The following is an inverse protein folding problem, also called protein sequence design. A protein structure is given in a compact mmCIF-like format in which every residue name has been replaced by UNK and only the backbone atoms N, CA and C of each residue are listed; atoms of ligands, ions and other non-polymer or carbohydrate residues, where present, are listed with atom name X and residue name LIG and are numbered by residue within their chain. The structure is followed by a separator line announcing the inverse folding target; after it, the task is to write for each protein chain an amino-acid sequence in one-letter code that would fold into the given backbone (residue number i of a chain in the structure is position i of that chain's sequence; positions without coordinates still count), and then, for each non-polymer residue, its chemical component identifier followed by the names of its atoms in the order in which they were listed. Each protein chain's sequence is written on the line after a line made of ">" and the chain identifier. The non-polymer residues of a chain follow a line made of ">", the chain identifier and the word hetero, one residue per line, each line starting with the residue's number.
data_IF_916583610294
#
_entry.id   IF_916583610294
#
_cell.length_a   1.000
_cell.length_b   1.000
_cell.length_c   1.000
_cell.angle_alpha   90.00
_cell.angle_beta   90.00
_cell.angle_gamma   90.00
#
_symmetry.space_group_name_H-M   'P 1'
#
loop_
_entity.id
_entity.type
_entity.pdbx_description
1 polymer ?
#
# COMPACT_ATOMS: atom_id res chain seq x y z
N UNK A 1 13.24 0.24 9.67
CA UNK A 1 13.03 -1.63 9.74
C UNK A 1 13.60 -1.84 8.36
N UNK A 2 13.06 -1.45 7.43
CA UNK A 2 13.17 -1.30 6.03
C UNK A 2 14.85 -1.86 5.63
N UNK A 3 15.53 -0.51 6.20
CA UNK A 3 17.04 -0.73 5.51
C UNK A 3 17.62 -2.23 6.27
N UNK A 4 17.24 -3.06 7.24
CA UNK A 4 17.46 -4.20 7.95
C UNK A 4 17.31 -5.07 6.68
N UNK A 5 15.65 -5.26 6.33
CA UNK A 5 15.65 -5.96 5.65
C UNK A 5 16.22 -5.58 3.69
N UNK A 6 16.52 -4.08 3.44
CA UNK A 6 16.95 -4.20 2.30
C UNK A 6 18.76 -4.77 2.41
N UNK A 7 19.10 -4.33 3.62
CA UNK A 7 20.59 -5.20 3.90
C UNK A 7 20.81 -7.07 4.06
N UNK A 8 19.58 -7.96 4.67
CA UNK A 8 19.41 -8.93 4.28
C UNK A 8 19.04 -9.22 2.88
N UNK A 9 18.18 -8.82 2.36
CA UNK A 9 18.06 -8.73 0.71
C UNK A 9 19.24 -9.19 0.09
N UNK A 10 20.21 -7.87 -0.05
CA UNK A 10 21.29 -7.83 -0.52
C UNK A 10 22.18 -8.57 -0.36
N UNK A 11 22.51 -9.07 0.73
CA UNK A 11 23.42 -10.26 1.30
C UNK A 11 22.65 -11.53 1.10
N UNK A 12 21.80 -11.55 1.23
CA UNK A 12 21.23 -13.32 1.15
C UNK A 12 21.28 -13.54 2.30
N UNK A 13 20.91 -12.75 3.38
CA UNK A 13 21.60 -13.08 4.97
C UNK A 13 19.89 -13.78 5.51
N UNK A 14 19.77 -14.98 5.19
CA UNK A 14 18.32 -15.35 5.85
C UNK A 14 18.01 -15.42 7.25
N UNK A 15 18.86 -15.59 8.27
CA UNK A 15 19.41 -15.04 9.54
C UNK A 15 18.70 -13.67 9.78
N UNK A 16 19.10 -12.60 9.24
CA UNK A 16 19.06 -11.56 8.89
C UNK A 16 17.32 -10.94 9.25
N UNK A 17 16.78 -11.95 8.13
CA UNK A 17 15.46 -11.54 6.82
C UNK A 17 14.62 -11.71 8.05
N UNK A 18 15.05 -13.51 8.83
CA UNK A 18 14.08 -13.74 9.74
C UNK A 18 13.74 -12.91 10.81
N UNK A 19 15.28 -12.58 11.89
CA UNK A 19 14.77 -11.53 12.45
C UNK A 19 14.10 -10.04 12.57
N UNK A 20 13.91 -9.62 10.78
CA UNK A 20 12.97 -8.37 10.77
C UNK A 20 11.74 -9.47 10.27
N UNK A 21 11.64 -10.31 10.29
CA UNK A 21 9.60 -10.82 10.01
C UNK A 21 9.65 -11.14 11.09
N UNK A 22 10.61 -11.40 12.23
CA UNK A 22 9.89 -11.25 13.38
C UNK A 22 9.64 -10.27 14.50
N UNK A 23 10.78 -9.02 13.99
CA UNK A 23 9.76 -8.01 14.64
C UNK A 23 8.41 -7.18 13.47
N UNK A 24 8.63 -7.64 12.19
CA UNK A 24 7.59 -7.35 11.42
C UNK A 24 6.02 -8.13 12.09
N UNK A 25 6.25 -9.01 12.40
CA UNK A 25 5.08 -10.29 12.90
C UNK A 25 4.35 -9.49 13.98
N UNK A 26 5.48 -9.35 15.41
CA UNK A 26 5.26 -9.07 16.56
C UNK A 26 5.62 -7.82 17.40
N UNK A 27 6.67 -6.94 16.95
CA UNK A 27 7.16 -6.44 17.61
C UNK A 27 6.85 -4.62 17.04
N UNK A 28 6.49 -5.06 15.46
CA UNK A 28 5.91 -3.45 14.93
C UNK A 28 4.29 -3.11 15.49
N UNK A 29 3.57 -4.46 15.49
CA UNK A 29 2.31 -4.04 16.32
C UNK A 29 1.99 -3.34 17.63
N UNK A 30 3.29 -2.73 18.39
CA UNK A 30 3.10 -1.62 19.31
C UNK A 30 3.13 -0.16 18.48
N UNK A 31 3.54 -0.20 17.36
CA UNK A 31 3.31 0.94 16.88
C UNK A 31 2.89 1.58 15.64
N UNK A 32 2.37 0.24 14.96
CA UNK A 32 1.32 0.37 13.65
C UNK A 32 0.04 -0.29 13.76
N UNK A 33 -1.42 0.38 13.31
CA UNK A 33 -2.31 -0.48 13.21
C UNK A 33 -2.14 -1.39 12.16
N UNK A 34 -3.73 -1.54 11.84
CA UNK A 34 -3.52 -2.68 10.82
C UNK A 34 -3.92 -2.26 9.46
N UNK A 35 -3.71 -0.89 8.62
CA UNK A 35 -3.87 -0.30 7.37
C UNK A 35 -2.34 0.17 7.72
N UNK A 36 -1.09 0.12 8.45
CA UNK A 36 0.08 0.03 8.09
C UNK A 36 0.18 1.85 9.08
N UNK A 37 -0.32 2.74 9.50
CA UNK A 37 -0.31 4.25 10.15
C UNK A 37 0.69 3.31 10.94
N UNK A 38 1.55 4.59 11.21
CA UNK A 38 2.13 4.75 12.64
C UNK A 38 2.19 6.13 12.98
N UNK A 39 2.12 6.02 14.31
CA UNK A 39 2.71 7.52 15.30
C UNK A 39 4.84 8.09 14.99
N UNK A 40 4.58 9.32 14.37
CA UNK A 40 5.83 9.65 14.92
C UNK A 40 6.60 9.58 15.65
N UNK A 41 6.27 9.43 16.68
CA UNK A 41 7.17 9.27 17.81
C UNK A 41 6.41 8.65 19.08
N UNK A 42 7.00 7.87 19.08
CA UNK A 42 6.31 7.28 20.16
C UNK A 42 6.52 6.83 22.03
N UNK A 43 7.06 8.29 22.39
CA UNK A 43 6.97 8.76 23.60
C UNK A 43 5.66 9.03 23.90
N UNK A 44 4.97 9.18 25.10
CA UNK A 44 3.68 9.59 26.23
C UNK A 44 2.84 10.96 25.63
N UNK A 45 3.78 11.33 25.59
CA UNK A 45 3.47 13.20 25.30
C UNK A 45 3.18 13.17 24.09
N UNK A 46 3.18 12.45 22.92
CA UNK A 46 3.38 13.08 21.32
C UNK A 46 1.83 12.71 21.31
N UNK A 47 1.37 13.53 20.05
CA UNK A 47 0.56 13.66 19.94
C UNK A 47 0.16 12.62 18.86
N UNK A 48 -1.55 11.65 18.91
CA UNK A 48 -1.83 10.34 19.09
C UNK A 48 -2.12 10.32 17.85
N UNK A 49 -3.00 11.31 17.26
CA UNK A 49 -3.16 11.36 15.78
C UNK A 49 -2.27 11.67 14.80
N UNK A 50 -0.89 11.94 15.23
CA UNK A 50 0.30 12.55 14.25
C UNK A 50 1.01 11.06 13.88
N UNK A 51 0.89 10.43 12.58
CA UNK A 51 1.56 9.93 11.76
C UNK A 51 2.49 10.71 11.17
N UNK A 52 3.34 9.96 10.39
CA UNK A 52 4.41 10.05 9.67
C UNK A 52 4.52 9.18 8.13
N UNK A 53 4.17 9.48 7.16
CA UNK A 53 4.47 8.51 5.72
C UNK A 53 5.56 7.94 5.40
N UNK A 54 6.94 8.27 5.71
CA UNK A 54 7.87 7.40 5.66
C UNK A 54 7.93 6.42 6.49
N UNK A 55 7.44 6.37 7.59
CA UNK A 55 7.29 4.98 8.63
C UNK A 55 6.18 4.24 8.08
N UNK A 56 4.96 4.65 7.12
CA UNK A 56 4.34 3.84 6.46
C UNK A 56 5.34 3.23 5.12
N UNK A 57 5.73 4.14 4.32
CA UNK A 57 6.48 3.43 3.49
C UNK A 57 7.67 2.40 3.44
N UNK A 58 8.61 2.40 4.62
CA UNK A 58 9.30 1.80 5.50
C UNK A 58 8.73 0.39 5.80
N UNK A 59 7.45 0.26 6.50
CA UNK A 59 6.68 -0.96 6.24
C UNK A 59 6.29 -1.58 5.00
N UNK A 60 5.66 -0.90 3.97
CA UNK A 60 5.48 -1.41 2.61
C UNK A 60 6.99 -1.56 2.12
N UNK A 61 8.30 -1.48 2.22
CA UNK A 61 9.21 -1.98 1.83
C UNK A 61 9.79 -2.81 2.21
N UNK A 62 9.28 -3.34 3.72
CA UNK A 62 10.01 -4.80 4.25
C UNK A 62 8.58 -5.60 4.10
N UNK A 63 7.59 -5.36 3.68
CA UNK A 63 6.35 -6.36 3.47
C UNK A 63 6.76 -7.03 1.61
N UNK A 64 6.84 -6.02 0.82
CA UNK A 64 7.63 -6.36 -0.23
C UNK A 64 8.87 -6.83 -0.54
N UNK A 65 9.65 -7.01 0.60
CA UNK A 65 11.19 -7.57 0.34
C UNK A 65 10.86 -9.09 1.12
N UNK A 66 10.13 -9.20 2.26
CA UNK A 66 9.41 -10.70 2.82
C UNK A 66 8.79 -11.34 1.93
N UNK A 67 8.13 -10.71 1.01
CA UNK A 67 6.95 -11.02 0.09
C UNK A 67 8.07 -12.13 -1.24
N UNK A 68 8.60 -10.91 -1.61
CA UNK A 68 9.91 -11.69 -2.73
C UNK A 68 10.60 -13.11 -2.17
N UNK A 69 11.13 -13.21 -0.59
CA UNK A 69 11.54 -13.77 -0.03
C UNK A 69 10.64 -15.17 0.64
N UNK A 70 9.62 -15.33 -0.16
CA UNK A 70 9.01 -16.58 0.10
C UNK A 70 7.48 -16.63 0.58
N UNK A 71 7.14 -15.20 1.22
CA UNK A 71 6.02 -15.12 2.34
C UNK A 71 4.92 -13.99 1.49
N UNK A 72 4.33 -14.92 0.46
CA UNK A 72 3.74 -13.83 -0.53
C UNK A 72 2.67 -12.99 0.28
N UNK A 73 2.42 -13.37 1.56
CA UNK A 73 1.17 -12.88 2.18
C UNK A 73 1.44 -11.19 2.17
N UNK A 74 2.56 -10.68 2.70
CA UNK A 74 3.05 -9.66 2.94
C UNK A 74 3.03 -8.95 1.70
N UNK A 75 2.71 -9.06 0.71
CA UNK A 75 2.31 -8.46 -0.73
C UNK A 75 1.10 -8.23 -0.61
N UNK A 76 -0.10 -8.73 0.50
CA UNK A 76 -0.96 -8.08 0.56
C UNK A 76 -1.36 -7.62 1.59
N UNK A 77 -0.34 -7.80 2.66
CA UNK A 77 -0.16 -6.46 3.83
C UNK A 77 0.58 -5.06 2.88
N UNK A 78 0.98 -5.12 2.26
CA UNK A 78 1.57 -4.29 1.40
C UNK A 78 0.68 -3.40 0.95
N UNK A 79 -0.38 -3.95 -0.25
CA UNK A 79 -1.19 -3.43 -0.67
C UNK A 79 -2.59 -2.96 0.09
N UNK A 80 -2.71 -3.44 1.13
CA UNK A 80 -3.94 -3.00 2.37
C UNK A 80 -3.01 -1.67 2.60
N UNK A 81 -2.02 -1.50 2.75
CA UNK A 81 -1.38 -0.23 3.68
C UNK A 81 -1.19 0.64 2.22
N UNK A 82 -0.90 0.46 1.40
CA UNK A 82 -0.27 1.32 -0.11
C UNK A 82 -2.10 1.69 0.15
N UNK A 83 -3.48 0.83 -0.49
CA UNK A 83 -4.77 1.46 -0.64
C UNK A 83 -5.57 2.06 0.60
N UNK A 84 -5.01 1.50 2.05
CA UNK A 84 -5.95 1.78 3.03
C UNK A 84 -5.07 3.50 4.29
N UNK A 85 -3.82 3.31 3.78
CA UNK A 85 -3.51 4.66 3.84
C UNK A 85 -2.40 5.68 3.08
N UNK A 86 -1.41 4.73 2.35
CA UNK A 86 -0.65 6.03 2.22
C UNK A 86 -1.00 6.39 0.81
N UNK A 87 -1.78 5.91 0.27
CA UNK A 87 -2.11 6.45 -1.28
C UNK A 87 -3.13 7.48 -1.22
N UNK A 88 -3.99 7.46 -0.10
CA UNK A 88 -5.14 7.99 0.59
C UNK A 88 -4.43 9.23 0.86
N UNK A 89 -3.26 9.27 1.80
CA UNK A 89 -2.18 10.80 2.32
C UNK A 89 -1.78 11.30 1.22
N UNK A 90 -1.72 10.87 0.02
CA UNK A 90 -1.14 12.01 -0.74
C UNK A 90 -2.59 12.94 -1.00
N UNK A 91 -1.48 14.13 -1.40
CA UNK A 91 -2.27 15.57 -1.21
C UNK A 91 -2.80 15.78 -2.50
N UNK A 92 -4.06 15.16 -3.39
CA UNK A 92 -4.76 15.28 -4.37
C UNK A 92 -5.16 16.57 -5.01
N UNK A 93 -5.95 17.32 -3.41
CA UNK A 93 -7.13 18.33 -3.20
C UNK A 93 -6.22 19.25 -2.54
N UNK A 94 -5.67 20.33 -2.96
CA UNK A 94 -4.61 21.29 -2.44
C UNK A 94 -5.59 22.69 -2.17
N UNK A 95 -6.94 22.98 -2.43
CA UNK A 95 -7.56 23.92 -2.03
C UNK A 95 -7.97 24.52 -0.80
N UNK A 96 -7.39 23.79 0.16
CA UNK A 96 -7.24 23.83 1.86
C UNK A 96 -5.79 24.64 1.87
N UNK A 97 -5.10 24.77 1.19
CA UNK A 97 -3.83 25.28 1.69
C UNK A 97 -3.99 27.08 0.71
N UNK A 98 -3.96 27.88 1.88
CA UNK A 98 -3.63 28.77 1.57
C UNK A 98 -2.24 29.47 1.50
N UNK A 99 -1.97 30.53 0.44
CA UNK A 99 -0.42 30.90 0.22
C UNK A 99 -0.30 32.20 1.46
N UNK A 100 0.81 31.94 2.16
CA UNK A 100 1.27 32.94 3.23
C UNK A 100 1.29 34.23 2.55
N UNK A 101 1.68 35.15 2.76
CA UNK A 101 1.77 36.81 2.37
C UNK A 101 3.65 36.54 2.24
N UNK A 102 3.93 37.02 1.18
CA UNK A 102 5.18 36.85 0.63
C UNK A 102 5.80 38.31 0.03
N UNK A 103 6.18 39.29 1.24
CA UNK A 103 6.86 40.99 0.76
C UNK A 103 8.12 40.74 0.24
N UNK A 104 8.89 39.99 0.97
CA UNK A 104 10.15 39.69 0.44
C UNK A 104 10.57 38.84 -0.58
N UNK A 105 9.76 38.09 -1.09
CA UNK A 105 10.12 37.15 -2.10
C UNK A 105 10.38 36.03 -1.58
N UNK A 106 10.79 35.61 -0.41
CA UNK A 106 11.24 34.35 -0.15
C UNK A 106 10.54 32.72 -1.07
N UNK A 107 11.84 32.36 -1.05
CA UNK A 107 10.97 31.04 -1.83
C UNK A 107 10.21 29.71 -1.26
N UNK A 108 10.51 29.96 0.04
CA UNK A 108 9.80 29.06 1.11
C UNK A 108 8.38 29.17 1.13
N UNK A 109 8.33 30.59 0.94
CA UNK A 109 6.80 31.39 0.88
C UNK A 109 5.69 31.54 -0.42
N UNK A 110 6.48 30.87 -1.56
CA UNK A 110 6.25 31.24 -3.00
C UNK A 110 5.18 29.70 -3.46
N UNK A 111 3.87 29.89 -4.19
CA UNK A 111 2.92 29.23 -4.39
C UNK A 111 3.30 27.85 -3.48
N UNK A 112 2.99 27.93 -2.31
CA UNK A 112 2.96 27.49 -1.38
C UNK A 112 1.90 26.09 -1.95
N UNK A 113 0.60 26.45 -2.45
CA UNK A 113 -0.30 25.37 -2.05
C UNK A 113 -0.32 24.80 -3.38
N UNK A 114 0.43 25.56 -4.90
CA UNK A 114 0.96 24.41 -5.73
C UNK A 114 1.50 23.43 -5.85
N UNK A 115 2.42 23.95 -4.80
CA UNK A 115 3.89 22.80 -4.74
C UNK A 115 3.74 22.11 -3.37
N UNK A 116 2.79 21.99 -2.89
CA UNK A 116 2.24 20.92 -2.25
C UNK A 116 1.33 19.62 -2.58
N UNK A 117 1.08 19.80 -4.12
CA UNK A 117 -0.07 19.06 -4.77
C UNK A 117 1.23 17.80 -5.06
N UNK A 118 0.48 16.54 -4.75
CA UNK A 118 1.54 15.41 -4.64
C UNK A 118 2.41 15.06 -3.58
N UNK A 119 2.32 15.78 -2.23
CA UNK A 119 2.78 15.83 -1.28
C UNK A 119 2.15 15.08 -0.37
N UNK A 120 2.84 14.05 0.70
CA UNK A 120 2.99 13.43 1.46
C UNK A 120 3.32 14.36 3.09
N UNK A 121 2.91 13.66 4.38
CA UNK A 121 3.25 14.35 5.55
C UNK A 121 2.78 13.44 6.67
N UNK A 122 1.99 14.32 7.50
CA UNK A 122 1.53 13.88 9.25
C UNK A 122 0.20 13.24 9.23
N UNK A 123 -0.25 12.63 8.42
CA UNK A 123 -1.94 12.34 8.76
C UNK A 123 -2.18 11.21 10.07
N UNK A 124 -3.40 11.34 10.21
CA UNK A 124 -3.82 10.80 11.07
C UNK A 124 -4.58 9.34 10.32
N UNK A 125 -4.55 8.19 11.11
CA UNK A 125 -5.41 7.23 10.11
C UNK A 125 -6.33 7.09 8.93
N UNK A 126 -7.41 8.24 9.74
CA UNK A 126 -8.56 8.68 8.87
C UNK A 126 -8.43 9.90 7.53
N UNK A 127 -7.31 11.20 8.11
CA UNK A 127 -7.53 11.93 7.23
C UNK A 127 -6.29 12.99 7.68
N UNK A 128 -6.01 14.15 6.50
CA UNK A 128 -4.71 14.71 6.69
C UNK A 128 -4.72 15.63 7.74
N UNK A 129 -5.90 15.71 8.32
CA UNK A 129 -5.46 16.81 9.50
C UNK A 129 -6.26 16.08 10.61
N UNK A 130 -4.76 15.45 11.55
CA UNK A 130 -5.19 15.00 13.13
C UNK A 130 -5.91 16.02 14.16
N UNK A 131 -6.77 15.00 14.88
CA UNK A 131 -7.82 15.58 15.77
C UNK A 131 -6.78 16.70 17.05
N UNK A 132 -7.38 18.19 17.69
CA UNK A 132 -6.30 18.39 18.78
C UNK A 132 -5.40 19.33 18.18
N UNK A 133 -5.21 18.83 16.63
CA UNK A 133 -3.38 19.91 15.98
C UNK A 133 -4.58 20.87 14.71
N UNK A 134 -4.24 21.91 15.57
CA UNK A 134 -4.22 23.52 13.94
C UNK A 134 -3.63 23.17 13.30
N UNK A 135 -2.52 22.83 13.24
CA UNK A 135 -1.90 22.41 11.61
C UNK A 135 -1.90 21.00 10.88
N UNK A 136 -2.10 20.89 9.43
CA UNK A 136 -1.49 19.71 8.65
C UNK A 136 -0.20 19.90 7.95
N UNK A 137 0.67 19.40 7.88
CA UNK A 137 2.28 19.43 8.07
C UNK A 137 2.53 18.66 6.51
N UNK A 138 2.98 18.60 5.73
CA UNK A 138 4.04 18.12 4.54
C UNK A 138 5.30 18.61 4.59
N UNK A 139 6.28 18.10 4.95
CA UNK A 139 7.47 17.76 4.96
C UNK A 139 8.02 17.87 3.34
N UNK A 140 8.99 18.27 2.76
CA UNK A 140 9.59 17.41 1.48
C UNK A 140 10.45 16.38 1.67
N UNK A 141 10.88 16.14 2.84
CA UNK A 141 11.88 14.71 3.10
C UNK A 141 10.65 13.74 3.15
N UNK A 142 9.50 13.62 3.92
CA UNK A 142 8.44 12.97 3.69
C UNK A 142 7.85 12.76 2.38
N UNK A 143 7.70 13.76 1.71
CA UNK A 143 7.68 13.22 0.25
C UNK A 143 8.43 12.67 -0.66
N UNK A 144 9.69 12.59 -0.21
CA UNK A 144 11.16 11.91 -0.82
C UNK A 144 11.18 10.40 -0.52
N UNK A 145 10.59 10.81 1.07
CA UNK A 145 10.52 8.69 1.39
C UNK A 145 9.53 8.09 1.25
N UNK A 146 8.52 8.60 1.53
CA UNK A 146 7.00 8.08 0.83
C UNK A 146 6.85 7.86 -0.89
N UNK A 147 7.87 8.70 -1.92
CA UNK A 147 7.52 8.25 -3.31
C UNK A 147 8.33 7.53 -3.60
N UNK A 148 9.69 7.07 -2.86
CA UNK A 148 10.76 6.34 -2.39
C UNK A 148 10.06 5.18 -2.44
N UNK A 149 9.12 4.94 -1.39
CA UNK A 149 8.52 3.58 -1.09
C UNK A 149 7.22 3.66 -2.39
N UNK A 150 7.01 3.95 -3.09
CA UNK A 150 5.80 4.12 -4.13
C UNK A 150 6.65 3.32 -5.54
N UNK A 151 8.20 4.25 -5.77
CA UNK A 151 8.44 3.26 -6.33
C UNK A 151 9.11 2.02 -6.05
N UNK A 152 9.56 1.49 -5.73
CA UNK A 152 9.74 -0.08 -4.84
C UNK A 152 8.41 -1.21 -5.27
N UNK A 153 7.01 -0.21 -5.02
CA UNK A 153 5.47 -0.45 -5.21
C UNK A 153 5.57 -0.95 -6.40
N UNK A 154 6.06 0.00 -7.32
CA UNK A 154 5.71 -0.46 -8.90
C UNK A 154 7.15 -1.54 -9.22
N UNK A 155 8.07 -1.53 -8.66
CA UNK A 155 9.24 -2.56 -9.33
C UNK A 155 8.70 -3.93 -9.40
N UNK A 156 7.81 -3.66 -7.18
CA UNK A 156 7.32 -5.76 -7.30
C UNK A 156 6.18 -5.45 -7.57
N UNK A 157 5.19 -4.52 -8.03
CA UNK A 157 4.06 -5.04 -8.73
C UNK A 157 4.06 -6.45 -9.94
N UNK A 158 5.00 -6.01 -10.81
CA UNK A 158 4.86 -6.94 -11.72
C UNK A 158 6.71 -7.33 -11.92
N UNK A 159 7.01 -8.18 -11.23
CA UNK A 159 8.34 -8.97 -11.70
C UNK A 159 8.72 -9.90 -12.88
N UNK A 160 9.51 -9.59 -13.51
CA UNK A 160 10.00 -10.20 -14.82
C UNK A 160 11.04 -11.04 -14.55
N UNK A 161 11.54 -12.40 -14.71
CA UNK A 161 12.97 -12.78 -14.66
C UNK A 161 13.27 -13.35 -16.20
N UNK A 162 14.26 -13.78 -16.60
CA UNK A 162 14.37 -14.87 -17.97
C UNK A 162 13.66 -16.28 -17.67
N UNK A 163 13.17 -15.95 -16.75
CA UNK A 163 12.13 -17.90 -15.79
C UNK A 163 10.55 -18.10 -16.20
N UNK A 164 9.99 -16.44 -15.65
CA UNK A 164 8.82 -16.35 -15.50
C UNK A 164 8.46 -14.77 -15.43
N UNK A 165 7.30 -14.72 -15.47
CA UNK A 165 6.44 -13.42 -15.05
C UNK A 165 5.34 -13.14 -13.86
N UNK A 166 6.03 -12.31 -13.04
CA UNK A 166 5.13 -12.37 -11.72
C UNK A 166 4.25 -11.33 -11.89
N UNK A 167 3.27 -11.53 -11.01
CA UNK A 167 2.33 -10.55 -10.74
C UNK A 167 2.02 -10.47 -9.02
N UNK A 168 2.94 -9.52 -8.70
CA UNK A 168 2.99 -9.90 -7.21
C UNK A 168 1.91 -9.08 -6.23
N UNK A 169 1.67 -7.60 -6.74
CA UNK A 169 0.40 -6.17 -6.72
C UNK A 169 -0.52 -6.38 -7.49
N UNK A 170 -1.79 -6.22 -7.05
CA UNK A 170 -3.32 -6.04 -7.81
C UNK A 170 -3.61 -4.97 -8.18
N UNK A 171 -2.82 -3.80 -8.94
CA UNK A 171 -2.50 -2.91 -9.55
C UNK A 171 -3.04 -2.74 -10.85
N UNK A 172 -3.45 -1.74 -11.84
CA UNK A 172 -3.09 -1.47 -12.77
C UNK A 172 -1.26 -1.52 -12.94
N UNK A 173 -0.80 -2.24 -13.85
CA UNK A 173 0.31 -1.78 -14.20
C UNK A 173 1.29 -2.41 -15.87
N UNK A 174 1.92 -1.55 -16.60
CA UNK A 174 1.99 -2.19 -17.68
C UNK A 174 3.67 -1.64 -17.24
N UNK A 175 4.40 -3.28 -17.98
CA UNK A 175 5.49 -2.90 -18.37
C UNK A 175 5.61 -3.88 -19.62
N UNK A 176 7.12 -3.61 -20.51
CA UNK A 176 7.39 -4.11 -21.72
C UNK A 176 6.71 -6.01 -21.93
N UNK A 177 6.75 -6.80 -20.48
CA UNK A 177 6.59 -7.78 -20.83
C UNK A 177 5.12 -8.34 -20.52
N UNK A 178 4.43 -7.63 -19.51
CA UNK A 178 3.43 -7.80 -18.90
C UNK A 178 2.41 -6.51 -18.69
N UNK A 179 0.90 -6.65 -19.24
CA UNK A 179 0.30 -5.32 -18.73
C UNK A 179 -0.78 -6.27 -17.55
N UNK A 180 -1.09 -5.48 -16.21
CA UNK A 180 -2.26 -5.65 -15.96
C UNK A 180 -3.28 -4.51 -15.74
N UNK A 181 -4.61 -5.31 -15.39
CA UNK A 181 -5.55 -4.44 -15.53
C UNK A 181 -6.50 -5.10 -13.93
N UNK A 182 -6.69 -3.62 -13.06
CA UNK A 182 -7.39 -4.50 -12.39
C UNK A 182 -8.96 -3.58 -12.51
N UNK A 183 -9.99 -4.59 -11.69
CA UNK A 183 -11.33 -4.24 -11.93
C UNK A 183 -11.53 -3.10 -10.63
N UNK A 184 -12.53 -1.96 -10.62
CA UNK A 184 -12.27 -0.72 -9.94
C UNK A 184 -12.77 -1.45 -8.28
N UNK A 185 -13.70 -2.95 -8.27
CA UNK A 185 -13.87 -3.60 -7.57
C UNK A 185 -13.14 -4.68 -6.82
N UNK A 186 -11.60 -4.55 -7.24
CA UNK A 186 -10.64 -5.99 -6.83
C UNK A 186 -10.82 -7.14 -7.19
N UNK A 187 -11.66 -7.62 -7.41
CA UNK A 187 -12.64 -8.80 -7.96
C UNK A 187 -12.07 -9.39 -9.00
N UNK A 188 -11.50 -8.80 -10.30
CA UNK A 188 -11.30 -9.45 -11.63
C UNK A 188 -9.84 -8.45 -11.42
N UNK A 189 -8.93 -9.55 -12.00
CA UNK A 189 -7.56 -8.99 -12.74
C UNK A 189 -7.27 -9.97 -14.32
N UNK A 190 -7.03 -8.73 -14.72
CA UNK A 190 -6.51 -9.09 -16.22
C UNK A 190 -5.38 -8.77 -16.45
N UNK A 191 -4.78 -9.91 -17.04
CA UNK A 191 -3.15 -10.00 -17.24
C UNK A 191 -2.64 -9.98 -18.81
N UNK A 192 -2.06 -9.57 -19.68
CA UNK A 192 -1.78 -9.54 -20.58
C UNK A 192 0.00 -9.71 -21.21
N UNK A 193 -0.23 -11.26 -21.32
CA UNK A 193 1.92 -10.99 -21.63
C UNK A 193 1.78 -11.13 -23.43
N UNK A 194 3.21 -10.03 -22.61
CA UNK A 194 3.74 -9.26 -24.27
C UNK A 194 5.11 -10.41 -24.91
N UNK A 195 5.53 -10.83 -23.53
CA UNK A 195 6.99 -11.85 -24.21
C UNK A 195 6.74 -12.98 -23.75
N UNK A 196 7.05 -14.41 -24.05
CA UNK A 196 7.04 -15.38 -23.63
C UNK A 196 7.55 -15.68 -22.51
N UNK A 197 6.96 -16.43 -21.21
CA UNK A 197 7.43 -16.93 -20.01
C UNK A 197 5.80 -17.31 -19.24
N UNK A 198 6.08 -18.44 -18.41
CA UNK A 198 5.60 -18.95 -17.63
C UNK A 198 4.78 -18.07 -16.38
N UNK A 199 3.08 -17.62 -16.82
CA UNK A 199 2.85 -16.45 -16.10
C UNK A 199 2.29 -16.54 -14.29
N UNK A 200 2.44 -15.90 -13.27
CA UNK A 200 2.38 -16.30 -11.96
C UNK A 200 1.51 -15.19 -11.32
N UNK A 201 0.04 -15.34 -10.99
CA UNK A 201 -1.14 -14.52 -10.30
C UNK A 201 -0.92 -14.60 -9.10
N UNK A 202 -0.55 -13.45 -8.40
CA UNK A 202 -0.61 -13.60 -6.71
C UNK A 202 -2.64 -13.58 -6.62
N UNK A 203 -2.79 -14.78 -5.62
CA UNK A 203 -4.23 -14.23 -4.84
C UNK A 203 -3.99 -13.82 -3.74
N UNK A 204 -4.47 -12.99 -3.26
CA UNK A 204 -5.20 -12.28 -2.15
C UNK A 204 -5.59 -13.46 -0.96
N UNK A 205 -5.16 -13.29 -0.04
CA UNK A 205 -5.46 -14.27 1.40
C UNK A 205 -6.82 -14.13 1.68
N UNK A 206 -7.37 -13.18 1.42
CA UNK A 206 -8.97 -13.43 1.71
C UNK A 206 -10.09 -14.36 -0.04
N UNK A 207 -9.24 -14.32 -0.77
CA UNK A 207 -10.29 -14.81 -1.97
C UNK A 207 -10.43 -16.49 -1.67
N UNK A 208 -11.61 -17.00 -1.86
CA UNK A 208 -11.98 -18.00 -1.95
C UNK A 208 -11.61 -19.25 -3.33
N UNK A 209 -10.83 -19.67 -3.01
CA UNK A 209 -10.44 -20.79 -4.16
C UNK A 209 -11.31 -21.56 -4.76
N UNK A 210 -12.10 -22.13 -4.15
CA UNK A 210 -13.35 -23.02 -4.89
C UNK A 210 -14.32 -21.60 -5.41
N UNK A 211 -14.34 -20.62 -5.14
CA UNK A 211 -15.38 -19.90 -6.03
C UNK A 211 -14.34 -19.17 -7.11
N UNK A 212 -13.22 -19.35 -7.36
CA UNK A 212 -12.34 -18.40 -8.20
C UNK A 212 -12.28 -19.27 -9.93
N UNK A 213 -12.90 -17.93 -11.02
CA UNK A 213 -12.71 -17.96 -12.25
C UNK A 213 -11.69 -17.97 -12.95
N UNK A 214 -10.76 -18.68 -13.74
CA UNK A 214 -9.88 -18.24 -14.39
C UNK A 214 -10.16 -18.52 -16.33
N UNK A 215 -10.73 -17.40 -16.64
CA UNK A 215 -10.47 -17.23 -18.05
C UNK A 215 -9.64 -16.32 -19.27
N UNK A 216 -9.28 -17.49 -20.31
CA UNK A 216 -8.48 -17.21 -21.58
C UNK A 216 -7.17 -18.11 -20.91
N UNK A 217 -7.07 -18.94 -20.09
CA UNK A 217 -6.42 -20.19 -19.75
C UNK A 217 -6.70 -21.61 -20.06
N UNK A 218 -6.35 -22.26 -20.61
CA UNK A 218 -7.13 -23.72 -21.22
C UNK A 218 -6.31 -24.46 -19.72
N UNK A 219 -4.98 -24.29 -19.75
CA UNK A 219 -4.37 -24.87 -19.09
C UNK A 219 -3.75 -24.55 -17.52
N UNK A 220 -3.91 -24.04 -16.23
CA UNK A 220 -3.61 -23.27 -15.09
C UNK A 220 -3.30 -24.05 -14.28
N UNK A 221 -2.81 -24.01 -13.29
CA UNK A 221 -2.65 -24.33 -11.98
C UNK A 221 -2.91 -23.75 -10.88
N UNK A 222 -2.93 -24.00 -9.30
CA UNK A 222 -3.39 -23.24 -8.87
C UNK A 222 -2.37 -23.29 -7.11
N UNK A 223 -1.00 -23.60 -7.21
CA UNK A 223 0.15 -23.19 -6.39
C UNK A 223 -0.17 -22.87 -5.17
N UNK A 224 0.12 -22.70 -4.30
CA UNK A 224 -0.26 -22.35 -2.94
C UNK A 224 -1.23 -21.38 -3.11
N UNK A 225 -0.51 -19.66 -3.10
CA UNK A 225 -1.07 -18.56 -3.22
C UNK A 225 -1.17 -17.91 -4.79
N UNK A 226 -1.10 -18.64 -5.77
CA UNK A 226 -1.09 -18.33 -6.80
C UNK A 226 -1.48 -19.05 -8.17
N UNK A 227 -2.10 -19.00 -9.05
CA UNK A 227 -2.33 -18.68 -10.77
C UNK A 227 -1.08 -19.26 -11.36
N UNK A 228 -1.20 -19.91 -12.01
CA UNK A 228 0.06 -20.48 -12.37
C UNK A 228 -0.53 -20.78 -13.90
N UNK A 229 -0.16 -19.96 -14.85
CA UNK A 229 -0.43 -20.27 -15.99
C UNK A 229 1.01 -20.38 -17.16
N UNK A 230 1.02 -21.62 -17.29
CA UNK A 230 2.67 -22.37 -17.52
C UNK A 230 2.85 -21.64 -19.06
N UNK A 231 2.10 -21.91 -19.83
CA UNK A 231 2.15 -21.41 -21.59
C UNK A 231 1.06 -19.90 -21.67
N UNK A 232 1.09 -18.92 -21.23
CA UNK A 232 -0.25 -18.04 -21.04
C UNK A 232 -0.31 -17.20 -23.01
N UNK A 233 -1.66 -17.35 -23.53
CA UNK A 233 -1.72 -16.63 -24.64
C UNK A 233 -1.09 -15.09 -24.89
N UNK A 234 -0.17 -15.34 -25.56
CA UNK A 234 0.38 -14.00 -26.44
C UNK A 234 -0.65 -12.97 -26.56
N UNK A 235 -0.27 -12.21 -26.16
CA UNK A 235 -1.00 -10.57 -26.85
C UNK A 235 -2.67 -11.00 -25.63
N UNK A 236 -3.25 -12.05 -25.81
CA UNK A 236 -4.24 -12.27 -25.13
C UNK A 236 -4.58 -12.04 -23.96
N UNK A 237 -5.47 -11.77 -23.45
CA UNK A 237 -5.92 -11.51 -21.74
C UNK A 237 -6.15 -12.97 -20.75
N UNK A 238 -5.58 -13.06 -19.77
CA UNK A 238 -6.06 -14.08 -19.34
C UNK A 238 -6.46 -13.51 -18.18
N UNK A 239 -8.05 -13.92 -17.48
CA UNK A 239 -8.73 -13.27 -16.06
C UNK A 239 -8.58 -14.16 -14.98
N UNK A 240 -8.06 -13.96 -13.78
CA UNK A 240 -8.23 -14.52 -12.63
C UNK A 240 -10.06 -13.75 -12.12
N UNK A 241 -11.37 -14.20 -11.65
CA UNK A 241 -11.93 -13.41 -10.88
C UNK A 241 -11.92 -14.09 -9.87
N UNK A 242 -12.24 -13.79 -8.82
CA UNK A 242 -12.66 -13.90 -7.53
C UNK A 242 -13.76 -13.10 -6.50
N UNK A 243 -14.96 -13.63 -5.93
CA UNK A 243 -15.73 -12.41 -5.13
C UNK A 243 -15.03 -12.18 -4.08
N UNK A 244 -15.32 -10.80 -3.59
CA UNK A 244 -14.62 -9.79 -2.81
C UNK A 244 -15.25 -9.30 -1.75
N UNK A 245 -14.77 -10.46 -0.48
CA UNK A 245 -15.42 -9.73 0.76
C UNK A 245 -15.72 -8.64 1.24
N UNK A 246 -16.97 -8.15 1.86
CA UNK A 246 -16.51 -6.85 2.61
C UNK A 246 -16.74 -7.23 4.14
N UNK A 247 -15.95 -6.53 5.00
CA UNK A 247 -15.38 -6.70 6.42
C UNK A 247 -15.22 -5.27 7.20
N UNK A 248 -15.30 -5.67 8.13
CA UNK A 248 -15.09 -4.12 9.20
C UNK A 248 -13.80 -4.85 10.52
N UNK A 249 -12.90 -3.95 10.29
CA UNK A 249 -11.89 -4.17 11.37
C UNK A 249 -11.85 -2.66 12.08
N UNK A 250 -11.44 -3.09 13.66
CA UNK A 250 -11.09 -1.99 14.16
C UNK A 250 -9.50 -1.90 14.21
N UNK A 251 -8.73 -0.52 14.40
CA UNK A 251 -7.51 -0.67 14.20
C UNK A 251 -6.92 -0.16 15.41
N UNK A 252 -6.10 -0.32 16.11
CA UNK A 252 -5.40 -0.31 16.88
C UNK A 252 -4.64 0.88 17.37
N UNK A 253 -5.07 1.83 18.17
CA UNK A 253 -4.76 3.00 18.09
C UNK A 253 -4.79 3.44 19.83
N UNK A 254 -3.34 4.66 20.14
CA UNK A 254 -3.52 4.54 21.21
C UNK A 254 -4.51 5.35 22.20
N UNK A 255 -5.37 5.79 21.74
CA UNK A 255 -6.34 6.66 22.87
C UNK A 255 -7.88 6.39 22.41
N UNK A 256 -8.20 5.50 21.47
CA UNK A 256 -9.34 4.79 20.82
C UNK A 256 -9.28 4.09 20.12
N UNK A 257 -9.89 3.05 19.72
CA UNK A 257 -10.69 2.24 18.65
C UNK A 257 -11.37 3.08 17.43
N UNK A 258 -10.63 3.10 16.00
CA UNK A 258 -11.13 3.21 15.20
C UNK A 258 -11.77 2.62 13.72
N UNK A 259 -12.72 2.26 13.38
CA UNK A 259 -12.93 1.26 12.86
C UNK A 259 -13.09 1.50 10.98
N UNK A 260 -12.53 0.62 10.76
CA UNK A 260 -12.58 0.68 9.02
C UNK A 260 -13.40 -0.40 8.40
N UNK A 261 -13.88 -0.06 7.56
CA UNK A 261 -14.79 -0.86 6.30
C UNK A 261 -14.42 -1.32 5.38
N UNK A 262 -13.29 -2.63 4.83
CA UNK A 262 -13.20 -2.94 3.86
C UNK A 262 -14.10 -3.58 3.08
N UNK A 263 -13.33 -3.57 1.76
CA UNK A 263 -13.54 -4.49 0.48
C UNK A 263 -12.00 -4.84 0.17
N UNK A 264 -12.56 -6.53 0.56
CA UNK A 264 -10.95 -7.09 0.20
C UNK A 264 -9.92 -5.88 0.87
N UNK A 265 -8.75 -5.56 0.18
CA UNK A 265 -8.04 -4.59 1.03
C UNK A 265 -8.16 -3.10 0.80
N UNK A 266 -9.22 -2.58 0.17
CA UNK A 266 -9.81 -1.44 -0.20
C UNK A 266 -10.72 -1.20 1.23
N UNK A 267 -9.81 -0.28 2.15
CA UNK A 267 -10.88 1.16 2.91
C UNK A 267 -11.89 1.50 2.37
N UNK A 268 -12.85 1.39 2.53
CA UNK A 268 -14.28 2.14 1.70
C UNK A 268 -15.22 3.21 3.03
N UNK A 269 -14.64 2.60 3.91
CA UNK A 269 -15.44 3.83 4.90
C UNK A 269 -14.53 3.57 6.51
N UNK A 270 -14.37 4.82 7.03
CA UNK A 270 -13.76 4.64 8.33
C UNK A 270 -14.46 5.83 9.33
N UNK A 271 -14.16 5.59 10.55
CA UNK A 271 -14.61 6.50 11.94
C UNK A 271 -13.34 7.72 11.52
N UNK A 272 -14.04 8.59 11.71
CA UNK A 272 -13.48 10.12 11.35
C UNK A 272 -13.74 11.20 12.67
N UNK A 273 -13.84 10.99 13.58
CA UNK A 273 -14.45 11.55 14.32
C UNK A 273 -15.08 12.94 14.15
N UNK A 274 -16.13 13.11 13.07
CA UNK A 274 -16.14 14.72 12.97
C UNK A 274 -14.40 15.18 12.78
N UNK A 275 -13.79 15.03 12.17
CA UNK A 275 -12.29 15.52 11.55
C UNK A 275 -12.78 16.06 10.03
N UNK A 276 -11.36 16.83 10.10
CA UNK A 276 -11.95 17.82 8.55
C UNK A 276 -10.77 17.09 7.46
N UNK A 277 -10.94 17.31 6.40
CA UNK A 277 -10.12 16.11 5.29
C UNK A 277 -9.64 15.12 5.18
N UNK A 278 -10.42 14.35 5.56
CA UNK A 278 -11.01 12.84 5.64
C UNK A 278 -10.44 12.05 4.27
N UNK A 279 -9.93 11.06 4.66
CA UNK A 279 -9.42 10.10 3.72
C UNK A 279 -10.72 9.21 2.66
N UNK A 280 -11.53 8.83 3.82
CA UNK A 280 -12.84 8.08 3.67
C UNK A 280 -14.55 8.42 4.27
N UNK A 281 -15.72 8.03 3.45
CA UNK A 281 -16.58 8.69 3.94
C UNK A 281 -16.75 7.71 5.79
N UNK A 282 -17.30 8.68 6.14
CA UNK A 282 -17.68 8.12 7.47
C UNK A 282 -18.84 6.96 7.74
N UNK A 283 -18.26 6.21 8.55
CA UNK A 283 -19.04 4.76 9.25
C UNK A 283 -20.29 5.54 10.02
N UNK A 284 -21.44 5.43 9.19
CA UNK A 284 -23.09 6.06 9.72
C UNK A 284 -23.56 7.27 9.49
N UNK A 285 -22.82 7.42 8.32
CA UNK A 285 -23.10 8.77 7.69
C UNK A 285 -24.42 8.50 6.62
#
# INVERSE_FOLDING_TARGET
>A
MSSLAQLGDLTDDSALLERVRAFYDNGLWEIRDEIGWVIESSSDDSPPDRGECNNTGDIVETALILGRRGHPEYFQDAERIIRGHLLPAQVRDNSFIADPPNPLGEDGLRDVSARHLGAFGFPAPYGHQPLGLERVSFNMDIVGGAVASLCEVLREAVVTTAGSHSVNLLFDHETDAVRVDVSPAGGDVTTTVQTPAPLWIRLPTWADRSELTVRGAANYKIPRDHVLVAEPPIGKPVRVSYPVPESEIALRHRTREIRARLRGDSVVAMDDFGAALTFFEPIGG
#
